data_IF_566762771375
#
_entry.id   IF_566762771375
#
_cell.length_a   1.000
_cell.length_b   1.000
_cell.length_c   1.000
_cell.angle_alpha   90.00
_cell.angle_beta   90.00
_cell.angle_gamma   90.00
#
_symmetry.space_group_name_H-M   'P 1'
#
loop_
_entity.id
_entity.type
_entity.pdbx_description
1 polymer ?
#
# COMPACT_ATOMS: atom_id res chain seq x y z
N UNK A 1 36.53 38.07 2.40
CA UNK A 1 37.16 36.61 2.47
C UNK A 1 35.27 35.67 3.31
N UNK A 2 34.82 35.61 1.67
CA UNK A 2 34.44 34.41 1.17
C UNK A 2 34.03 33.61 1.95
N UNK A 3 32.44 32.51 1.97
CA UNK A 3 31.65 32.83 0.73
C UNK A 3 30.30 32.45 1.37
N UNK A 4 29.50 32.61 0.56
CA UNK A 4 28.11 32.03 0.67
C UNK A 4 28.29 30.19 -0.18
N UNK A 5 27.66 29.36 0.62
CA UNK A 5 27.75 27.86 -0.15
C UNK A 5 26.42 27.78 0.56
N UNK A 6 24.58 27.82 0.46
CA UNK A 6 24.32 27.21 -0.79
C UNK A 6 23.87 26.00 0.10
N UNK A 7 22.56 26.28 -0.04
CA UNK A 7 21.28 25.49 0.20
C UNK A 7 21.38 23.93 -0.18
N UNK A 8 21.80 23.25 0.56
CA UNK A 8 20.49 21.76 -0.41
C UNK A 8 19.63 21.62 0.78
N UNK A 9 18.82 21.99 1.18
CA UNK A 9 17.61 21.28 2.15
C UNK A 9 16.90 20.43 1.17
N UNK A 10 17.12 19.34 1.36
CA UNK A 10 16.60 18.15 0.50
C UNK A 10 15.35 18.08 1.08
N UNK A 11 14.39 18.17 1.14
CA UNK A 11 13.12 18.08 1.01
C UNK A 11 12.88 16.48 0.72
N UNK A 12 13.39 15.17 1.56
CA UNK A 12 12.96 14.44 1.27
C UNK A 12 12.17 13.91 1.27
N UNK A 13 11.02 13.31 0.80
CA UNK A 13 9.64 12.83 0.07
C UNK A 13 9.42 12.05 1.66
N UNK A 14 8.44 12.69 2.50
CA UNK A 14 8.17 11.94 3.52
C UNK A 14 7.54 10.83 3.38
N UNK A 15 8.17 9.71 3.18
CA UNK A 15 7.70 8.47 2.77
C UNK A 15 6.99 8.22 4.32
N UNK A 16 5.26 7.98 4.12
CA UNK A 16 4.92 8.33 5.60
C UNK A 16 4.64 6.83 5.60
N UNK A 17 4.92 5.74 6.82
CA UNK A 17 4.62 4.50 6.98
C UNK A 17 4.00 4.70 8.20
N UNK A 18 2.79 4.35 8.23
CA UNK A 18 1.57 4.08 9.56
C UNK A 18 1.69 2.58 10.17
N UNK A 19 2.05 2.34 11.14
CA UNK A 19 1.77 1.38 11.72
C UNK A 19 0.77 0.94 12.59
N UNK A 20 -0.17 0.02 12.36
CA UNK A 20 -1.90 0.12 13.16
C UNK A 20 -1.76 -1.60 12.98
N UNK A 21 -1.85 -2.41 14.13
CA UNK A 21 -2.69 -3.65 14.52
C UNK A 21 -3.21 -4.00 14.33
N UNK A 22 -4.71 -3.10 13.37
CA UNK A 22 -6.06 -3.22 13.27
C UNK A 22 -6.09 -3.30 11.51
N UNK A 23 -5.27 -2.78 10.81
CA UNK A 23 -5.27 -2.94 9.57
C UNK A 23 -5.56 -4.41 8.74
N UNK A 24 -6.09 -4.93 7.73
CA UNK A 24 -6.49 -5.78 7.13
C UNK A 24 -6.53 -5.55 5.53
N UNK A 25 -6.01 -6.76 5.01
CA UNK A 25 -6.75 -6.84 3.14
C UNK A 25 -7.89 -8.09 3.28
N UNK A 26 -8.21 -7.44 2.55
CA UNK A 26 -8.96 -8.72 1.92
C UNK A 26 -9.18 -8.63 0.38
N UNK A 27 -9.99 -9.88 0.17
CA UNK A 27 -10.69 -9.80 -1.43
C UNK A 27 -11.98 -10.72 -1.32
N UNK A 28 -12.99 -10.41 -2.48
CA UNK A 28 -14.12 -11.22 -2.31
C UNK A 28 -13.86 -12.28 -3.78
N UNK A 29 -13.97 -13.54 -3.44
CA UNK A 29 -14.02 -14.60 -4.44
C UNK A 29 -14.63 -14.21 -5.79
N UNK A 30 -13.93 -15.03 -6.74
CA UNK A 30 -14.96 -14.62 -8.34
C UNK A 30 -16.24 -14.90 -8.14
N UNK A 31 -16.99 -15.92 -7.44
CA UNK A 31 -18.10 -15.79 -7.28
C UNK A 31 -18.92 -14.97 -6.75
N UNK A 32 -18.30 -13.57 -6.12
CA UNK A 32 -19.25 -12.65 -5.45
C UNK A 32 -19.65 -13.07 -3.84
N UNK A 33 -19.53 -14.00 -3.28
CA UNK A 33 -19.85 -14.67 -2.49
C UNK A 33 -19.33 -14.93 -1.11
N UNK A 34 -17.84 -15.01 -1.51
CA UNK A 34 -17.16 -15.42 -0.25
C UNK A 34 -16.55 -13.87 -0.21
N UNK A 35 -15.94 -13.54 1.16
CA UNK A 35 -15.19 -12.97 1.14
C UNK A 35 -13.62 -13.31 1.95
N UNK A 36 -13.05 -12.81 1.87
CA UNK A 36 -11.55 -13.73 2.66
C UNK A 36 -10.91 -12.59 3.40
N UNK A 37 -10.57 -12.38 4.17
CA UNK A 37 -9.83 -11.46 4.80
C UNK A 37 -8.67 -11.96 5.34
N UNK A 38 -7.10 -11.13 4.96
CA UNK A 38 -6.27 -11.60 5.80
C UNK A 38 -5.73 -10.44 7.07
N UNK A 39 -5.49 -10.74 8.10
CA UNK A 39 -4.99 -9.85 8.99
C UNK A 39 -3.78 -9.62 9.09
N UNK A 40 -3.65 -8.49 9.73
CA UNK A 40 -2.35 -8.54 9.89
C UNK A 40 -1.53 -9.59 10.87
N UNK A 41 -0.07 -10.26 10.25
CA UNK A 41 0.38 -11.30 10.30
C UNK A 41 0.87 -11.76 11.83
N UNK A 42 1.60 -10.25 12.05
CA UNK A 42 2.28 -9.98 13.21
C UNK A 42 4.10 -10.41 12.74
N UNK A 43 4.42 -10.19 11.77
CA UNK A 43 5.73 -10.19 10.95
C UNK A 43 6.23 -9.37 10.48
N UNK A 44 5.72 -8.08 10.46
CA UNK A 44 6.67 -6.78 10.08
C UNK A 44 5.08 -6.15 10.32
N UNK A 45 5.75 -4.40 10.97
CA UNK A 45 4.48 -3.37 11.03
C UNK A 45 4.12 -2.41 9.53
N UNK A 46 5.02 -2.43 8.32
CA UNK A 46 4.77 -1.78 7.14
C UNK A 46 3.12 -1.81 6.33
N UNK A 47 2.11 -1.28 7.67
CA UNK A 47 0.69 -1.74 7.17
C UNK A 47 0.21 -0.30 6.13
N UNK A 48 0.86 0.91 6.28
CA UNK A 48 0.50 1.82 5.05
C UNK A 48 1.74 2.64 4.84
N UNK A 49 1.99 2.13 3.19
CA UNK A 49 2.98 3.69 2.38
C UNK A 49 2.27 4.10 1.71
N UNK A 50 2.98 5.46 1.88
CA UNK A 50 2.50 6.45 0.83
C UNK A 50 3.43 7.29 0.49
N UNK A 51 3.39 7.89 -1.08
CA UNK A 51 4.36 8.95 -1.31
C UNK A 51 3.54 9.62 -2.53
N UNK A 52 4.21 10.53 -2.94
CA UNK A 52 3.74 11.22 -4.23
C UNK A 52 3.46 10.31 -5.05
N UNK A 53 3.94 9.48 -5.70
CA UNK A 53 3.59 8.74 -6.55
C UNK A 53 2.93 7.52 -6.22
N UNK A 54 2.31 7.03 -5.31
CA UNK A 54 1.49 5.88 -4.98
C UNK A 54 0.86 5.81 -3.71
N UNK A 55 -0.17 4.89 -3.31
CA UNK A 55 -0.58 4.47 -1.92
C UNK A 55 -0.06 3.06 -1.91
N UNK A 56 0.16 2.22 -1.08
CA UNK A 56 0.74 1.02 -0.85
C UNK A 56 -0.37 0.64 0.69
N UNK A 57 0.20 -0.46 0.61
CA UNK A 57 -0.76 -1.56 1.81
C UNK A 57 0.11 -2.93 1.92
N UNK A 58 0.59 -3.10 3.55
CA UNK A 58 1.13 -4.11 3.46
C UNK A 58 2.68 -3.94 2.60
N UNK A 59 3.76 -4.12 3.32
CA UNK A 59 4.85 -4.27 2.48
C UNK A 59 5.95 -5.28 2.96
N UNK A 60 7.01 -6.16 1.87
CA UNK A 60 7.26 -6.88 2.14
C UNK A 60 8.73 -7.02 0.86
N UNK A 61 10.08 -6.99 0.82
CA UNK A 61 10.97 -6.82 0.40
C UNK A 61 10.49 -6.53 -0.84
N UNK A 62 10.20 -4.66 -0.83
CA UNK A 62 10.06 -3.93 -1.80
C UNK A 62 8.73 -4.81 -2.81
N UNK A 63 8.01 -5.35 -2.40
CA UNK A 63 6.49 -6.24 -3.04
C UNK A 63 5.33 -5.09 -1.71
N UNK A 64 4.22 -5.33 -2.74
CA UNK A 64 2.85 -4.49 -1.91
C UNK A 64 1.80 -5.41 -1.88
N UNK A 65 1.61 -5.53 -0.65
CA UNK A 65 0.21 -6.43 -0.74
C UNK A 65 -0.99 -6.09 -1.46
N UNK A 66 -0.94 -3.98 -1.49
CA UNK A 66 -2.21 -3.45 -2.76
C UNK A 66 -1.02 -2.75 -2.98
N UNK A 67 -1.06 -2.07 -4.12
CA UNK A 67 -0.29 -0.96 -4.68
C UNK A 67 -1.07 -0.15 -5.83
N UNK A 68 -1.31 1.24 -5.70
CA UNK A 68 -2.29 1.91 -6.11
C UNK A 68 -1.14 3.18 -6.31
N UNK A 69 -1.32 3.63 -8.06
CA UNK A 69 -0.76 4.35 -8.19
C UNK A 69 -1.36 6.25 -8.00
N UNK A 70 -0.54 7.32 -8.29
CA UNK A 70 -1.08 8.50 -7.62
C UNK A 70 -2.67 9.02 -9.08
N UNK A 71 -2.47 8.16 -10.42
CA UNK A 71 -3.59 8.32 -11.02
C UNK A 71 -5.08 7.84 -10.74
N UNK A 72 -4.87 6.97 -9.56
CA UNK A 72 -6.03 5.65 -8.81
C UNK A 72 -6.25 4.62 -9.94
N UNK A 73 -5.37 4.83 -11.57
CA UNK A 73 -6.06 4.04 -12.24
C UNK A 73 -5.53 2.39 -12.57
N UNK A 74 -4.03 2.59 -12.07
CA UNK A 74 -2.94 1.18 -12.02
C UNK A 74 -3.13 0.85 -10.49
N UNK A 75 -3.21 -0.27 -10.52
CA UNK A 75 -2.44 -1.15 -9.27
C UNK A 75 -2.37 -2.29 -9.48
N UNK A 76 -1.48 -2.87 -8.37
CA UNK A 76 -1.24 -4.42 -8.52
C UNK A 76 -1.18 -4.77 -7.27
N UNK A 77 -0.88 -5.75 -6.81
CA UNK A 77 -1.08 -6.34 -5.80
C UNK A 77 -0.07 -8.03 -5.79
N UNK A 78 0.60 -8.02 -4.58
CA UNK A 78 1.55 -9.53 -4.15
C UNK A 78 1.62 -9.90 -3.34
N UNK A 79 2.17 -10.87 -3.29
CA UNK A 79 2.17 -11.59 -1.59
C UNK A 79 3.39 -10.87 -0.83
N UNK A 80 2.47 -10.47 0.24
CA UNK A 80 3.38 -10.01 1.15
C UNK A 80 3.52 -10.49 2.91
N UNK A 81 4.31 -10.73 3.45
CA UNK A 81 4.26 -10.90 4.85
C UNK A 81 3.87 -10.34 5.44
N UNK A 82 3.65 -9.23 5.68
CA UNK A 82 2.48 -8.36 6.28
C UNK A 82 1.24 -8.55 7.14
N UNK A 83 0.49 -9.60 5.66
CA UNK A 83 -0.47 -9.78 5.66
C UNK A 83 -1.01 -11.44 5.42
N UNK A 84 0.10 -12.18 5.39
CA UNK A 84 0.68 -13.28 4.73
C UNK A 84 -0.64 -13.37 3.31
N UNK A 85 -1.04 -12.50 2.84
CA UNK A 85 -1.81 -12.49 1.58
C UNK A 85 -1.40 -13.16 0.83
N UNK A 86 -2.19 -13.84 -0.39
CA UNK A 86 -1.47 -14.17 -1.91
C UNK A 86 -1.83 -12.74 -2.73
N UNK A 87 -1.00 -12.64 -3.74
CA UNK A 87 -1.86 -11.72 -4.91
C UNK A 87 -3.92 -11.34 -4.95
N UNK A 88 -3.99 -10.66 -4.94
CA UNK A 88 -5.65 -10.37 -4.68
C UNK A 88 -6.39 -10.56 -5.76
N UNK A 89 -5.74 -10.06 -6.39
CA UNK A 89 -6.66 -9.79 -8.07
C UNK A 89 -6.30 -11.06 -9.18
N UNK A 90 -6.71 -11.10 -9.91
CA UNK A 90 -6.73 -12.47 -10.89
C UNK A 90 -5.55 -12.09 -11.33
N UNK A 91 -4.33 -11.32 -11.58
CA UNK A 91 -3.24 -11.17 -12.06
C UNK A 91 -2.47 -10.45 -10.86
N UNK A 92 -1.22 -10.24 -10.86
CA UNK A 92 -0.57 -9.05 -10.31
C UNK A 92 -0.18 -7.78 -10.10
N UNK A 93 -1.04 -7.43 -11.62
CA UNK A 93 -1.38 -5.88 -12.06
C UNK A 93 -2.95 -5.89 -12.60
N UNK A 94 -3.56 -4.64 -12.26
CA UNK A 94 -4.84 -4.76 -13.07
C UNK A 94 -5.11 -3.02 -13.32
N UNK A 95 -6.33 -2.88 -13.57
CA UNK A 95 -6.93 -1.03 -14.02
C UNK A 95 -7.94 -1.05 -12.90
N UNK A 96 -8.06 -0.15 -12.19
CA UNK A 96 -8.87 0.29 -10.87
C UNK A 96 -9.57 1.57 -11.61
N UNK A 97 -11.09 0.50 -11.79
CA UNK A 97 -12.19 0.91 -12.54
C UNK A 97 -12.68 1.86 -11.36
N UNK A 98 -12.94 1.98 -9.89
CA UNK A 98 -13.57 2.54 -9.00
C UNK A 98 -12.50 2.53 -7.85
N UNK A 99 -12.51 3.23 -6.79
CA UNK A 99 -12.02 3.61 -5.82
C UNK A 99 -12.94 4.27 -4.97
N UNK A 100 -13.22 3.64 -3.48
CA UNK A 100 -14.51 4.27 -2.83
C UNK A 100 -13.54 3.88 -1.83
N UNK A 101 -13.78 4.99 -0.67
CA UNK A 101 -13.12 4.97 0.98
C UNK A 101 -14.16 5.49 1.43
N UNK A 102 -14.18 4.75 2.96
CA UNK A 102 -15.43 4.82 3.45
C UNK A 102 -15.30 5.01 5.11
N UNK A 103 -15.69 6.44 5.68
CA UNK A 103 -15.22 6.72 6.76
C UNK A 103 -16.49 6.75 7.62
N UNK A 104 -15.96 6.03 9.26
CA UNK A 104 -17.09 5.73 10.18
C UNK A 104 -16.95 6.93 11.25
N UNK A 105 -18.01 7.77 11.80
CA UNK A 105 -17.96 8.58 12.78
C UNK A 105 -18.46 8.06 14.17
#
# INVERSE_FOLDING_TARGET
RTDAHHEVETAHAHSLCVRTHHSFLWRLENDGRKLVVFPWSGKNDYSIMTESGYLAIGADNGKFGLWIDSNFDKGSSMPCATFDNPTLSAHETFTCVHLEIWALQ
#
